data_IF_155276584335
#
_entry.id   IF_155276584335
#
_cell.length_a   1.000
_cell.length_b   1.000
_cell.length_c   1.000
_cell.angle_alpha   90.00
_cell.angle_beta   90.00
_cell.angle_gamma   90.00
#
_symmetry.space_group_name_H-M   'P 1'
#
loop_
_entity.id
_entity.type
_entity.pdbx_description
1 polymer ?
#
# COMPACT_ATOMS: atom_id res chain seq x y z
N UNK A 1 -29.70 16.70 10.10
CA UNK A 1 -28.29 16.86 9.19
C UNK A 1 -27.78 15.49 9.17
N UNK A 2 -28.13 14.45 7.91
CA UNK A 2 -27.25 13.57 7.47
C UNK A 2 -26.18 14.06 7.68
N UNK A 3 -24.59 13.19 8.15
CA UNK A 3 -23.54 13.33 8.41
C UNK A 3 -23.21 13.15 6.89
N UNK A 4 -22.74 13.41 6.08
CA UNK A 4 -21.97 13.53 5.05
C UNK A 4 -20.70 12.13 4.99
N UNK A 5 -21.09 10.93 4.87
CA UNK A 5 -20.05 9.40 4.95
C UNK A 5 -19.01 9.96 4.39
N UNK A 6 -18.19 9.93 4.67
CA UNK A 6 -16.71 10.34 3.79
C UNK A 6 -16.67 8.93 3.42
N UNK A 7 -16.87 8.59 1.91
CA UNK A 7 -16.29 7.71 1.43
C UNK A 7 -15.33 7.60 -0.22
N UNK A 8 -14.54 6.63 0.61
CA UNK A 8 -12.95 6.27 -0.47
C UNK A 8 -13.60 6.09 -1.85
N UNK A 9 -13.31 6.84 -3.26
CA UNK A 9 -13.11 6.33 -4.34
C UNK A 9 -12.55 4.51 -4.56
N UNK A 10 -13.68 4.10 -4.99
CA UNK A 10 -12.94 2.41 -5.28
C UNK A 10 -14.03 2.08 -6.58
N UNK A 11 -13.25 0.77 -7.35
CA UNK A 11 -13.67 0.38 -8.09
C UNK A 11 -14.36 -0.90 -7.74
N UNK A 12 -14.72 -2.06 -8.44
CA UNK A 12 -15.33 -3.36 -8.26
C UNK A 12 -14.96 -3.99 -9.53
N UNK A 13 -13.97 -5.27 -9.94
CA UNK A 13 -14.46 -6.02 -11.04
C UNK A 13 -14.46 -7.41 -10.45
N UNK A 14 -15.05 -8.10 -11.67
CA UNK A 14 -15.42 -9.58 -11.35
C UNK A 14 -16.22 -9.98 -10.64
N UNK A 15 -16.74 -8.93 -10.29
CA UNK A 15 -17.94 -8.72 -8.99
C UNK A 15 -19.05 -10.18 -9.01
N UNK A 16 -19.03 -10.78 -9.79
CA UNK A 16 -20.08 -11.62 -10.26
C UNK A 16 -19.45 -12.74 -9.71
N UNK A 17 -18.39 -13.20 -8.98
CA UNK A 17 -17.80 -14.68 -9.00
C UNK A 17 -17.96 -14.81 -7.38
N UNK A 18 -18.09 -15.96 -7.11
CA UNK A 18 -18.42 -16.05 -5.76
C UNK A 18 -17.47 -16.62 -5.08
N UNK A 19 -16.90 -16.52 -3.57
CA UNK A 19 -15.71 -16.48 -3.00
C UNK A 19 -15.35 -15.25 -2.03
N UNK A 20 -13.84 -15.20 -1.28
CA UNK A 20 -13.52 -13.99 -0.83
C UNK A 20 -12.94 -12.90 -1.91
N UNK A 21 -13.17 -11.88 -1.56
CA UNK A 21 -12.19 -10.66 -2.08
C UNK A 21 -11.05 -10.72 -1.94
N UNK A 22 -10.63 -10.01 -3.75
CA UNK A 22 -9.54 -9.37 -3.62
C UNK A 22 -9.29 -7.94 -3.12
N UNK A 23 -8.83 -7.24 -1.53
CA UNK A 23 -9.09 -5.89 -1.63
C UNK A 23 -7.44 -5.33 -2.03
N UNK A 24 -7.40 -3.95 -2.69
CA UNK A 24 -5.84 -3.41 -3.02
C UNK A 24 -6.26 -2.19 -2.87
N UNK A 25 -4.81 -2.04 -1.97
CA UNK A 25 -4.47 -0.70 -1.22
C UNK A 25 -2.91 -0.34 -1.79
N UNK A 26 -2.65 0.65 -2.66
CA UNK A 26 -1.53 1.14 -3.58
C UNK A 26 -1.31 2.08 -2.67
N UNK A 27 0.33 2.07 -3.23
CA UNK A 27 1.45 2.91 -2.66
C UNK A 27 1.12 4.45 -2.43
N UNK A 28 2.05 5.36 -1.71
CA UNK A 28 2.12 6.80 -2.02
C UNK A 28 2.30 7.05 -3.17
N UNK A 29 1.49 8.18 -3.58
CA UNK A 29 1.91 8.87 -5.19
C UNK A 29 0.98 7.77 -6.24
N UNK A 30 0.54 6.65 -5.72
CA UNK A 30 -0.57 6.08 -6.71
C UNK A 30 -1.81 6.12 -6.77
N UNK A 31 -2.72 5.14 -7.40
CA UNK A 31 -3.89 4.87 -7.46
C UNK A 31 -4.45 3.43 -7.49
N UNK A 32 -5.41 3.48 -7.46
CA UNK A 32 -6.10 1.52 -7.22
C UNK A 32 -5.86 1.00 -9.11
N UNK A 33 -5.66 2.01 -9.94
CA UNK A 33 -5.58 1.51 -11.14
C UNK A 33 -3.89 0.78 -11.06
N UNK A 34 -3.00 1.15 -10.65
CA UNK A 34 -1.46 0.63 -10.16
C UNK A 34 -1.95 -1.43 -10.34
N UNK A 35 -3.10 -1.56 -9.89
CA UNK A 35 -3.26 -2.90 -9.27
C UNK A 35 -4.07 -3.56 -10.77
N UNK A 36 -4.35 -2.65 -11.67
CA UNK A 36 -5.13 -3.07 -12.79
C UNK A 36 -4.75 -4.48 -13.43
N UNK A 37 -3.46 -4.57 -13.79
CA UNK A 37 -2.74 -5.81 -14.29
C UNK A 37 -2.66 -6.90 -13.47
N UNK A 38 -2.87 -6.56 -11.87
CA UNK A 38 -2.91 -8.56 -11.35
C UNK A 38 -4.53 -8.60 -11.34
N UNK A 39 -5.41 -7.63 -11.14
CA UNK A 39 -6.91 -7.50 -11.17
C UNK A 39 -7.20 -8.70 -12.51
N UNK A 40 -6.72 -8.18 -13.24
CA UNK A 40 -7.05 -8.79 -14.42
C UNK A 40 -6.38 -10.54 -14.74
N UNK A 41 -5.71 -10.64 -14.34
CA UNK A 41 -4.56 -11.72 -13.99
C UNK A 41 -5.01 -12.55 -13.06
N UNK A 42 -5.61 -12.20 -11.94
CA UNK A 42 -6.61 -13.26 -10.87
C UNK A 42 -7.65 -12.95 -11.11
N UNK A 43 -8.33 -12.80 -12.08
CA UNK A 43 -9.89 -12.69 -13.14
C UNK A 43 -10.74 -13.65 -12.10
N UNK A 44 -10.90 -14.65 -11.49
CA UNK A 44 -11.07 -15.81 -11.30
C UNK A 44 -12.17 -15.41 -9.63
N UNK A 45 -11.42 -14.22 -9.03
CA UNK A 45 -11.52 -13.42 -7.89
C UNK A 45 -12.66 -12.33 -8.15
N UNK A 46 -13.57 -11.66 -7.21
CA UNK A 46 -13.88 -10.61 -7.00
C UNK A 46 -13.02 -9.25 -6.41
N UNK A 47 -12.75 -8.52 -6.95
CA UNK A 47 -11.81 -7.46 -6.46
C UNK A 47 -12.45 -6.28 -6.10
N UNK A 48 -11.28 -5.61 -5.53
CA UNK A 48 -11.96 -4.14 -5.30
C UNK A 48 -10.28 -3.21 -4.99
N UNK A 49 -10.58 -1.99 -6.12
CA UNK A 49 -9.49 -1.40 -5.92
C UNK A 49 -9.66 -0.19 -5.23
N UNK A 50 -8.63 0.27 -4.36
CA UNK A 50 -9.20 1.79 -3.23
C UNK A 50 -8.71 2.46 -3.50
N UNK A 51 -8.76 4.27 -3.74
CA UNK A 51 -8.17 5.07 -3.69
C UNK A 51 -7.61 5.75 -2.37
N UNK A 52 -6.51 5.86 -1.85
CA UNK A 52 -6.39 6.23 -0.90
C UNK A 52 -6.59 7.40 -0.80
N UNK A 53 -6.88 8.10 0.67
CA UNK A 53 -6.84 9.97 0.75
C UNK A 53 -5.97 10.42 0.23
N UNK A 54 -6.68 11.40 -0.24
CA UNK A 54 -5.63 12.56 -1.02
C UNK A 54 -4.84 12.01 -2.56
N UNK A 55 -5.70 10.88 -3.07
CA UNK A 55 -4.99 10.03 -4.73
C UNK A 55 -6.29 9.92 -5.05
N UNK A 56 -6.04 10.07 -6.23
CA UNK A 56 -6.78 9.47 -7.44
C UNK A 56 -8.81 10.14 -7.08
N UNK A 57 -9.31 9.20 -7.30
CA UNK A 57 -10.61 9.45 -7.34
C UNK A 57 -11.12 10.22 -5.56
N UNK A 58 -10.11 9.75 -4.79
CA UNK A 58 -9.99 9.97 -3.30
C UNK A 58 -9.52 11.26 -3.11
N UNK A 59 -8.50 12.37 -3.96
CA UNK A 59 -8.02 13.30 -3.76
C UNK A 59 -8.29 14.78 -2.34
N UNK A 60 -10.14 14.59 -2.46
CA UNK A 60 -10.47 15.65 -1.58
C UNK A 60 -10.96 15.17 -0.61
N UNK A 61 -10.48 14.01 -0.12
CA UNK A 61 -10.45 13.30 1.43
C UNK A 61 -9.45 13.94 1.82
N UNK A 62 -9.19 14.34 3.36
CA UNK A 62 -8.31 14.08 4.22
C UNK A 62 -8.66 13.64 5.23
N UNK A 63 -7.28 13.03 5.76
CA UNK A 63 -7.37 12.61 7.32
C UNK A 63 -6.48 13.04 8.45
N UNK A 64 -6.74 13.00 9.57
CA UNK A 64 -5.85 13.57 10.68
C UNK A 64 -5.77 12.83 11.87
N UNK A 65 -6.51 11.62 11.82
CA UNK A 65 -6.37 10.36 12.52
C UNK A 65 -5.15 9.17 12.32
N UNK A 66 -4.37 9.77 11.20
CA UNK A 66 -3.24 8.64 11.04
C UNK A 66 -3.76 6.94 10.44
N UNK A 67 -3.32 5.91 10.88
CA UNK A 67 -3.54 4.60 10.52
C UNK A 67 -4.84 4.23 10.96
N UNK A 68 -5.49 4.72 12.50
CA UNK A 68 -6.76 4.31 12.87
C UNK A 68 -8.05 4.72 11.97
N UNK A 69 -7.36 5.81 11.59
CA UNK A 69 -8.90 6.73 10.54
C UNK A 69 -8.91 5.74 9.28
N UNK A 70 -7.48 5.35 8.88
CA UNK A 70 -7.08 5.10 7.69
C UNK A 70 -8.01 3.67 7.93
N UNK A 71 -8.05 2.75 8.85
CA UNK A 71 -8.11 1.84 9.15
C UNK A 71 -9.97 1.70 9.01
N UNK A 72 -10.70 2.81 9.58
CA UNK A 72 -12.03 3.41 9.92
C UNK A 72 -12.27 3.04 8.40
N UNK A 73 -11.88 4.32 7.71
CA UNK A 73 -12.35 3.91 6.41
C UNK A 73 -11.83 3.05 5.17
N UNK A 74 -10.97 2.06 5.66
CA UNK A 74 -11.15 0.85 4.82
C UNK A 74 -12.81 -0.29 5.63
N UNK A 75 -12.56 0.05 6.75
CA UNK A 75 -13.85 -0.94 7.09
C UNK A 75 -15.10 -0.19 6.37
N UNK A 76 -15.24 0.92 6.27
CA UNK A 76 -16.63 1.43 5.95
C UNK A 76 -16.30 1.23 4.04
N UNK A 77 -15.14 0.83 2.89
CA UNK A 77 -15.42 0.70 1.79
C UNK A 77 -15.91 -0.49 2.18
N UNK A 78 -15.51 -1.52 2.33
CA UNK A 78 -15.60 -3.35 3.12
C UNK A 78 -17.16 -3.22 2.71
N UNK A 79 -17.94 -2.26 4.23
CA UNK A 79 -19.15 -2.26 4.38
C UNK A 79 -19.66 -2.30 3.43
N UNK A 80 -19.59 -0.99 2.38
CA UNK A 80 -20.19 -0.25 1.45
C UNK A 80 -20.79 -1.01 0.02
N UNK A 81 -19.84 -2.30 -0.04
CA UNK A 81 -19.54 -3.29 -0.91
C UNK A 81 -19.86 -4.73 -0.35
N UNK A 82 -20.86 -4.56 0.88
CA UNK A 82 -20.80 -5.86 1.43
C UNK A 82 -19.76 -6.90 1.83
N UNK A 83 -18.53 -6.23 1.82
CA UNK A 83 -17.25 -7.74 1.45
C UNK A 83 -17.43 -8.04 2.97
N UNK A 84 -17.48 -9.32 3.33
CA UNK A 84 -17.21 -10.12 4.75
C UNK A 84 -16.20 -10.79 4.72
N UNK A 85 -15.85 -11.14 3.08
CA UNK A 85 -14.37 -12.72 3.14
C UNK A 85 -13.79 -11.76 2.03
N UNK A 86 -12.54 -11.68 2.73
CA UNK A 86 -11.25 -11.23 1.91
C UNK A 86 -10.25 -11.18 1.77
N UNK A 87 -9.53 -10.96 0.98
CA UNK A 87 -7.80 -10.63 0.68
C UNK A 87 -6.96 -9.49 0.95
N UNK A 88 -6.25 -8.94 1.51
CA UNK A 88 -5.91 -8.08 1.81
C UNK A 88 -4.42 -7.73 1.20
N UNK A 89 -4.09 -6.50 0.19
CA UNK A 89 -3.22 -6.94 -0.80
C UNK A 89 -2.61 -5.25 -0.76
N UNK A 90 -1.45 -5.15 -0.20
CA UNK A 90 -0.84 -3.77 -0.26
C UNK A 90 0.26 -3.67 -0.98
N UNK A 91 0.48 -2.38 -0.88
CA UNK A 91 2.08 -1.90 -1.97
C UNK A 91 2.72 -0.68 -0.86
N UNK A 92 3.67 -0.78 0.20
CA UNK A 92 4.54 0.28 0.69
C UNK A 92 3.85 1.04 1.48
N UNK A 93 3.30 1.65 1.15
CA UNK A 93 1.94 2.57 2.12
C UNK A 93 0.87 1.94 2.87
N UNK A 94 0.45 1.62 0.68
CA UNK A 94 -1.17 0.44 1.34
C UNK A 94 -0.59 -0.81 2.43
N UNK A 95 0.72 -1.07 1.93
CA UNK A 95 1.03 -2.63 2.44
C UNK A 95 0.97 -1.83 4.35
N UNK A 96 1.49 -1.23 4.60
CA UNK A 96 1.67 -0.87 5.99
C UNK A 96 0.51 -0.32 6.51
N UNK A 97 -0.40 -0.20 5.72
CA UNK A 97 -2.20 0.06 6.30
C UNK A 97 -3.05 -1.39 5.91
N UNK A 98 -2.51 -2.09 5.23
CA UNK A 98 -2.85 -3.49 5.38
C UNK A 98 -2.30 -4.19 6.40
N UNK A 99 -1.11 -3.80 7.29
CA UNK A 99 -0.81 -4.64 8.32
C UNK A 99 -1.36 -3.99 9.68
N UNK A 100 -1.43 -2.82 9.57
CA UNK A 100 -2.36 -1.99 10.57
C UNK A 100 -3.38 -2.71 10.92
N UNK A 101 -4.48 -3.01 9.72
CA UNK A 101 -6.00 -3.66 9.44
C UNK A 101 -5.73 -4.85 10.46
N UNK A 102 -5.03 -5.61 9.44
CA UNK A 102 -4.45 -6.98 10.06
C UNK A 102 -4.36 -7.32 11.84
N UNK A 103 -3.31 -5.94 12.41
CA UNK A 103 -3.27 -6.40 13.64
C UNK A 103 -4.01 -5.79 14.86
N UNK A 104 -4.94 -4.16 14.29
CA UNK A 104 -5.63 -3.87 15.18
C UNK A 104 -7.18 -3.32 14.61
N UNK A 105 -7.40 -3.69 13.47
CA UNK A 105 -9.08 -3.55 12.90
C UNK A 105 -10.16 -4.39 13.03
N UNK A 106 -11.34 -4.39 12.89
CA UNK A 106 -12.03 -5.27 12.72
C UNK A 106 -12.08 -6.13 11.86
N UNK A 107 -11.73 -7.13 11.54
CA UNK A 107 -10.70 -8.09 10.71
C UNK A 107 -11.13 -9.66 10.26
N UNK A 108 -12.95 -9.40 11.31
CA UNK A 108 -13.21 -11.29 11.33
C UNK A 108 -13.12 -11.90 10.04
N UNK A 109 -13.76 -11.28 8.62
CA UNK A 109 -14.02 -11.63 7.55
C UNK A 109 -12.33 -11.39 6.99
N UNK A 110 -11.08 -11.20 7.39
CA UNK A 110 -9.95 -11.04 6.13
C UNK A 110 -8.85 -12.16 6.12
N UNK A 111 -8.94 -13.32 5.01
CA UNK A 111 -8.81 -14.50 5.04
C UNK A 111 -7.22 -14.64 4.87
N UNK A 112 -6.29 -13.49 4.70
CA UNK A 112 -4.88 -13.63 4.98
C UNK A 112 -4.45 -12.03 3.89
N UNK A 113 -3.44 -12.08 3.97
CA UNK A 113 -2.84 -10.83 4.00
C UNK A 113 -1.22 -10.99 2.64
N UNK A 114 -1.01 -9.93 1.97
CA UNK A 114 -0.01 -9.88 1.62
C UNK A 114 0.61 -8.28 1.20
N UNK A 115 1.78 -8.32 1.76
CA UNK A 115 2.20 -7.43 1.43
C UNK A 115 3.74 -6.93 0.86
N UNK A 116 3.71 -5.88 0.11
CA UNK A 116 4.65 -5.93 -0.89
C UNK A 116 5.26 -4.46 -0.13
N UNK A 117 6.85 -4.57 0.06
CA UNK A 117 7.49 -3.35 0.32
C UNK A 117 7.03 -2.90 1.38
N UNK A 118 6.27 -3.11 2.38
CA UNK A 118 5.36 -2.38 3.23
C UNK A 118 6.64 -2.61 4.91
N UNK A 119 7.00 -1.59 5.47
CA UNK A 119 7.84 -1.39 6.76
C UNK A 119 6.67 -1.92 7.52
N UNK A 120 6.65 -2.75 8.89
CA UNK A 120 6.39 -2.70 9.69
C UNK A 120 6.75 -2.06 10.75
N UNK A 121 7.12 -0.79 10.68
CA UNK A 121 7.05 -0.08 11.85
C UNK A 121 8.63 0.05 12.13
N UNK A 122 9.09 1.30 12.93
CA UNK A 122 10.03 1.63 13.73
C UNK A 122 9.73 1.18 15.23
N UNK A 123 11.14 0.16 15.48
CA UNK A 123 11.08 0.27 16.72
C UNK A 123 12.13 1.05 17.77
N UNK A 124 13.30 1.87 17.65
CA UNK A 124 13.44 2.99 17.89
C UNK A 124 12.93 4.23 17.91
N UNK A 125 12.41 4.83 19.16
CA UNK A 125 12.44 6.22 19.10
C UNK A 125 13.40 7.40 18.42
N UNK A 126 14.41 7.18 18.40
CA UNK A 126 15.41 7.84 17.16
C UNK A 126 14.96 7.97 15.90
N UNK A 127 15.20 6.45 15.61
CA UNK A 127 14.97 6.40 14.13
C UNK A 127 13.15 6.45 13.81
N UNK A 128 12.50 6.87 14.59
CA UNK A 128 10.91 7.30 14.67
C UNK A 128 10.84 8.66 14.26
N UNK A 129 11.74 9.66 15.22
CA UNK A 129 12.11 10.92 15.50
C UNK A 129 13.01 11.59 13.98
N UNK A 130 14.11 10.87 13.51
CA UNK A 130 14.70 10.88 11.99
C UNK A 130 13.58 11.13 10.84
N UNK A 131 12.89 10.05 11.29
CA UNK A 131 11.92 9.83 9.93
C UNK A 131 10.73 11.01 9.82
N UNK A 132 10.23 11.28 11.25
CA UNK A 132 9.17 11.96 11.02
C UNK A 132 9.74 13.69 10.49
N UNK A 133 11.20 13.92 11.26
CA UNK A 133 12.04 15.05 9.96
C UNK A 133 11.85 14.57 8.71
N UNK A 134 12.29 13.50 8.02
CA UNK A 134 12.28 13.14 6.39
C UNK A 134 10.92 13.43 6.16
N UNK A 135 9.87 13.16 6.74
CA UNK A 135 8.29 12.89 5.75
C UNK A 135 8.24 14.66 6.16
N UNK A 136 8.43 14.88 7.36
CA UNK A 136 8.21 16.72 7.10
C UNK A 136 8.95 17.23 5.91
N UNK A 137 10.19 16.94 5.60
CA UNK A 137 10.76 17.49 4.93
C UNK A 137 10.06 17.52 3.29
N UNK A 138 10.07 16.09 3.19
CA UNK A 138 9.26 16.09 1.50
C UNK A 138 7.91 16.41 1.84
N UNK A 139 6.70 16.27 3.17
CA UNK A 139 5.81 17.38 2.87
C UNK A 139 5.55 18.33 2.32
N UNK A 140 6.91 19.22 2.99
CA UNK A 140 7.15 20.58 3.21
C UNK A 140 7.31 20.86 1.50
N UNK A 141 8.00 20.22 0.76
CA UNK A 141 8.32 20.40 -0.68
C UNK A 141 6.84 19.76 -1.97
N UNK A 142 6.15 19.15 -1.19
CA UNK A 142 5.14 18.54 -1.82
C UNK A 142 3.93 19.74 -1.82
N UNK A 143 4.04 20.65 -0.56
CA UNK A 143 3.56 21.61 -0.64
C UNK A 143 3.30 22.75 -1.33
N UNK A 144 5.04 23.34 -1.22
CA UNK A 144 5.46 24.72 -1.74
C UNK A 144 6.12 23.98 -3.14
N UNK A 145 6.81 23.43 -3.72
CA UNK A 145 7.47 23.02 -5.33
C UNK A 145 6.49 22.64 -5.96
N UNK A 146 6.69 22.80 -7.64
CA UNK A 146 5.99 22.42 -8.67
C UNK A 146 6.02 20.67 -8.36
N UNK A 147 4.77 19.87 -8.37
CA UNK A 147 5.14 18.37 -8.10
C UNK A 147 6.00 18.01 -8.60
N UNK A 148 6.39 17.98 -10.20
CA UNK A 148 7.39 17.50 -11.13
C UNK A 148 8.37 17.40 -10.70
N UNK A 149 8.87 19.38 -10.26
CA UNK A 149 10.35 18.79 -9.67
C UNK A 149 10.52 17.60 -8.30
N UNK A 150 9.66 18.11 -7.35
CA UNK A 150 9.47 16.78 -5.73
C UNK A 150 9.61 15.57 -6.59
N UNK A 151 9.11 15.02 -7.69
CA UNK A 151 8.65 13.80 -7.69
C UNK A 151 9.95 13.37 -8.60
N UNK A 152 10.75 14.12 -9.34
CA UNK A 152 12.40 13.69 -9.74
C UNK A 152 12.93 13.64 -8.99
N UNK A 153 12.94 14.22 -7.65
CA UNK A 153 13.90 14.07 -6.81
C UNK A 153 13.48 13.06 -6.10
N UNK A 154 12.19 12.49 -5.90
CA UNK A 154 11.81 11.49 -5.38
C UNK A 154 12.38 9.93 -5.42
N UNK A 155 11.92 10.22 -7.31
CA UNK A 155 12.53 8.57 -7.86
C UNK A 155 13.96 8.62 -7.59
N UNK A 156 14.73 9.60 -7.07
CA UNK A 156 16.12 9.46 -7.29
C UNK A 156 16.53 8.86 -5.82
N UNK A 157 15.67 8.57 -5.00
CA UNK A 157 16.07 8.05 -3.40
C UNK A 157 16.22 6.45 -3.78
N UNK A 158 17.52 5.83 -3.22
CA UNK A 158 17.90 4.20 -3.17
C UNK A 158 16.63 3.68 -3.57
N UNK A 159 15.33 3.96 -3.08
CA UNK A 159 14.72 2.48 -2.64
C UNK A 159 13.90 2.30 -4.32
N UNK A 160 14.35 2.86 -5.29
CA UNK A 160 14.23 3.04 -6.62
C UNK A 160 15.08 2.66 -7.45
N UNK A 161 16.45 2.60 -7.30
CA UNK A 161 17.23 2.43 -7.47
C UNK A 161 17.15 1.23 -9.14
N UNK A 162 16.07 0.19 -8.74
CA UNK A 162 15.67 -0.44 -9.53
C UNK A 162 14.90 -0.48 -10.86
N UNK A 163 14.84 0.83 -10.61
CA UNK A 163 14.03 1.31 -11.91
C UNK A 163 14.46 1.68 -13.03
N UNK A 164 14.50 1.89 -14.60
CA UNK A 164 15.08 2.54 -15.33
C UNK A 164 14.43 3.65 -15.42
N UNK A 165 15.49 4.32 -16.28
CA UNK A 165 15.40 6.06 -16.68
C UNK A 165 14.13 6.36 -16.97
N UNK A 166 13.53 5.45 -18.36
CA UNK A 166 11.81 5.69 -18.69
C UNK A 166 11.37 5.38 -17.51
N UNK A 167 11.42 3.87 -16.72
CA UNK A 167 10.25 3.86 -15.80
C UNK A 167 9.79 4.94 -14.97
N UNK A 168 11.04 5.73 -14.19
CA UNK A 168 10.88 6.82 -13.48
C UNK A 168 9.94 7.40 -14.42
N UNK A 169 10.73 8.11 -15.43
CA UNK A 169 10.02 9.39 -16.24
C UNK A 169 8.86 9.11 -16.43
N UNK A 170 7.90 8.38 -16.51
CA UNK A 170 6.83 7.75 -16.71
C UNK A 170 6.16 7.78 -15.66
N UNK A 171 6.37 7.43 -14.28
CA UNK A 171 6.24 7.75 -13.15
C UNK A 171 5.57 8.88 -12.55
N UNK A 172 6.89 10.24 -13.16
CA UNK A 172 7.25 11.25 -12.73
C UNK A 172 5.78 11.89 -13.52
N UNK A 173 5.63 11.46 -14.87
CA UNK A 173 4.63 11.86 -15.37
C UNK A 173 3.35 11.42 -14.94
N UNK A 174 3.04 10.06 -14.64
CA UNK A 174 1.76 9.94 -14.39
C UNK A 174 0.88 10.28 -12.95
N UNK A 175 2.44 10.56 -11.94
CA UNK A 175 2.20 10.92 -10.36
C UNK A 175 2.08 12.39 -10.30
N UNK A 176 2.48 13.25 -11.42
CA UNK A 176 1.87 14.67 -11.05
C UNK A 176 0.93 14.85 -11.52
N UNK A 177 -0.01 14.35 -11.86
CA UNK A 177 -1.82 14.69 -11.72
C UNK A 177 -2.34 14.65 -10.19
N UNK A 178 -1.31 14.12 -9.47
CA UNK A 178 -1.57 14.32 -7.78
C UNK A 178 -1.44 15.66 -7.65
N UNK A 179 -2.47 16.29 -6.42
CA UNK A 179 -2.58 17.67 -5.81
C UNK A 179 -1.13 17.25 -4.64
N UNK A 180 -0.12 18.30 -4.84
CA UNK A 180 1.17 18.21 -4.15
C UNK A 180 0.56 18.47 -2.58
N UNK A 181 -0.68 19.29 -1.79
CA UNK A 181 -0.69 19.32 -0.48
C UNK A 181 -1.32 18.64 -0.22
N UNK A 182 -2.36 17.44 -0.88
CA UNK A 182 -2.71 16.54 -0.70
C UNK A 182 -2.28 15.26 -0.52
N UNK A 183 -1.27 15.21 -1.18
CA UNK A 183 0.51 13.81 -0.91
C UNK A 183 0.83 14.52 0.58
N UNK A 184 1.38 15.58 0.70
CA UNK A 184 1.93 16.29 2.24
C UNK A 184 1.15 15.70 3.53
N UNK A 185 -0.35 16.07 2.87
CA UNK A 185 -1.13 15.79 4.85
C UNK A 185 -0.82 14.06 4.45
N UNK A 186 -0.86 13.37 3.17
CA UNK A 186 -1.22 12.18 3.58
C UNK A 186 0.17 11.19 4.28
N UNK A 187 1.01 11.99 3.71
CA UNK A 187 2.51 11.49 4.05
C UNK A 187 3.05 11.85 5.69
N UNK A 188 2.76 13.08 5.86
CA UNK A 188 2.38 13.54 7.31
C UNK A 188 1.77 12.00 8.40
N UNK A 189 -0.22 12.48 8.22
CA UNK A 189 -0.60 11.92 8.67
C UNK A 189 -0.30 9.87 8.81
N UNK A 190 0.16 9.12 7.91
CA UNK A 190 0.64 8.25 7.78
C UNK A 190 1.97 8.31 7.83
N UNK A 191 2.79 8.94 8.59
CA UNK A 191 4.37 8.63 8.60
C UNK A 191 4.82 7.90 8.90
N UNK A 192 6.12 6.83 8.72
CA UNK A 192 6.18 5.85 9.46
C UNK A 192 6.85 5.88 10.51
N UNK A 193 7.38 7.27 11.15
CA UNK A 193 7.78 7.67 12.51
C UNK A 193 6.35 7.82 13.35
N UNK A 194 5.12 8.17 12.47
CA UNK A 194 3.75 7.64 14.09
C UNK A 194 3.54 6.42 13.37
N UNK A 195 3.57 5.47 12.92
CA UNK A 195 3.40 4.00 12.72
C UNK A 195 3.94 3.27 14.29
N UNK A 196 2.89 2.38 14.87
CA UNK A 196 3.05 1.12 15.52
C UNK A 196 4.13 0.59 15.04
N UNK A 197 5.00 -0.26 16.16
CA UNK A 197 5.46 -1.51 16.04
C UNK A 197 4.82 -2.47 15.83
N UNK A 198 4.90 -3.22 14.10
CA UNK A 198 3.68 -4.23 14.64
C UNK A 198 4.18 -5.79 14.70
N UNK A 199 5.40 -5.76 14.13
CA UNK A 199 6.42 -7.44 14.34
C UNK A 199 5.82 -8.07 15.03
N UNK A 200 5.51 -7.90 16.48
CA UNK A 200 5.51 -8.33 17.28
C UNK A 200 3.72 -9.11 16.84
N UNK A 201 3.22 -8.66 16.53
CA UNK A 201 1.75 -9.11 16.39
C UNK A 201 1.36 -9.81 14.99
N UNK A 202 2.52 -9.50 13.77
CA UNK A 202 2.52 -9.98 12.60
C UNK A 202 2.72 -11.11 13.37
N UNK A 203 3.74 -11.58 13.86
CA UNK A 203 4.63 -13.01 13.98
C UNK A 203 3.36 -13.65 14.61
N UNK A 204 2.16 -13.37 15.01
CA UNK A 204 1.34 -13.92 15.98
C UNK A 204 0.05 -13.83 14.84
N UNK A 205 0.14 -13.46 13.79
CA UNK A 205 -1.28 -13.66 12.88
C UNK A 205 -1.58 -15.36 12.76
N UNK A 206 -2.75 -15.41 12.78
CA UNK A 206 -3.02 -16.79 12.68
C UNK A 206 -3.89 -17.09 10.97
N UNK A 207 -3.54 -15.93 10.70
CA UNK A 207 -4.12 -15.85 8.83
C UNK A 207 -3.01 -16.01 7.82
N UNK A 208 -3.05 -16.66 6.58
CA UNK A 208 -1.90 -16.71 5.81
C UNK A 208 -1.20 -15.16 5.51
N UNK A 209 0.02 -15.31 5.74
CA UNK A 209 0.85 -14.14 5.41
C UNK A 209 1.60 -14.21 4.39
N UNK A 210 1.78 -13.40 3.39
CA UNK A 210 3.34 -13.18 2.46
C UNK A 210 3.60 -11.86 2.35
N UNK A 211 4.84 -11.33 2.78
CA UNK A 211 5.70 -10.73 2.41
C UNK A 211 6.53 -10.85 1.26
N UNK A 212 6.09 -9.88 0.57
CA UNK A 212 6.67 -9.91 -0.72
C UNK A 212 7.61 -8.71 -1.40
N UNK A 213 8.73 -9.02 -1.59
CA UNK A 213 9.83 -7.67 -2.18
C UNK A 213 10.27 -8.60 -3.08
N UNK A 214 10.87 -7.00 -4.50
CA UNK A 214 11.61 -7.66 -5.48
C UNK A 214 12.72 -7.80 -5.35
N UNK A 215 13.79 -8.97 -6.11
CA UNK A 215 14.76 -9.77 -5.57
C UNK A 215 16.17 -8.42 -5.37
N UNK A 216 15.69 -7.16 -6.10
CA UNK A 216 16.63 -6.08 -5.90
C UNK A 216 16.46 -5.24 -4.71
N UNK A 217 15.43 -5.20 -4.22
CA UNK A 217 14.76 -4.38 -3.19
C UNK A 217 15.60 -4.86 -1.62
N UNK A 218 17.12 -4.78 -1.51
CA UNK A 218 17.63 -5.33 -0.48
C UNK A 218 17.24 -4.71 0.60
N UNK A 219 16.81 -3.66 1.22
CA UNK A 219 16.34 -2.97 1.86
C UNK A 219 15.02 -3.53 2.85
N UNK A 220 13.96 -4.43 1.59
CA UNK A 220 12.87 -4.75 2.13
C UNK A 220 13.24 -5.94 2.39
N UNK A 221 14.14 -6.89 1.67
CA UNK A 221 14.21 -8.24 1.94
C UNK A 221 15.12 -8.47 3.36
N UNK A 222 16.28 -6.97 3.62
CA UNK A 222 16.80 -7.25 4.66
C UNK A 222 15.90 -6.70 6.34
N UNK A 223 14.78 -6.00 5.77
CA UNK A 223 13.67 -5.72 7.04
C UNK A 223 13.17 -7.32 7.34
N UNK A 224 12.86 -8.10 5.91
CA UNK A 224 11.88 -9.13 6.15
C UNK A 224 12.63 -10.38 6.90
N UNK A 225 13.98 -10.36 6.67
CA UNK A 225 14.82 -11.38 7.47
C UNK A 225 15.21 -11.06 8.80
N UNK A 226 15.58 -9.61 8.75
CA UNK A 226 15.29 -9.20 10.58
C UNK A 226 14.48 -9.66 11.28
N UNK A 227 13.11 -9.36 10.64
CA UNK A 227 12.09 -9.55 11.53
C UNK A 227 11.36 -10.97 11.17
N UNK A 228 12.24 -11.91 10.37
CA UNK A 228 11.29 -13.26 9.99
C UNK A 228 10.03 -12.94 9.80
N UNK A 229 9.66 -12.14 8.57
CA UNK A 229 8.32 -12.26 7.80
C UNK A 229 8.63 -13.14 7.02
N UNK A 230 7.33 -13.64 6.61
CA UNK A 230 7.31 -14.42 5.65
C UNK A 230 7.75 -14.19 4.05
N UNK A 231 9.12 -14.11 3.76
CA UNK A 231 9.25 -13.41 2.51
C UNK A 231 9.55 -14.50 1.55
N UNK A 232 8.88 -13.61 0.61
CA UNK A 232 8.39 -14.45 -1.20
C UNK A 232 8.97 -13.23 -2.09
N UNK A 233 10.46 -13.27 -2.94
CA UNK A 233 10.72 -12.61 -3.49
C UNK A 233 10.72 -12.49 -4.99
N UNK A 234 10.49 -11.68 -5.53
CA UNK A 234 9.91 -11.42 -7.14
C UNK A 234 11.68 -11.13 -7.85
N UNK A 235 11.42 -11.87 -8.99
CA UNK A 235 13.09 -11.81 -9.69
C UNK A 235 12.83 -10.70 -10.48
N UNK A 236 14.35 -10.28 -10.20
CA UNK A 236 14.92 -9.00 -11.32
C UNK A 236 14.34 -7.84 -11.15
N UNK A 237 13.48 -7.37 -10.09
CA UNK A 237 12.68 -6.56 -9.87
C UNK A 237 13.27 -5.77 -8.70
N UNK A 238 12.79 -4.39 -8.67
CA UNK A 238 13.36 -3.96 -7.34
C UNK A 238 11.96 -3.45 -6.55
N UNK A 239 11.29 -2.14 -5.68
CA UNK A 239 10.96 -1.91 -4.72
C UNK A 239 9.15 -1.89 -5.49
N UNK A 240 9.54 -1.43 -6.71
CA UNK A 240 7.70 -1.88 -6.98
C UNK A 240 7.64 -2.92 -8.03
N UNK A 241 7.57 -3.89 -7.57
CA UNK A 241 7.58 -5.51 -8.41
C UNK A 241 6.39 -5.61 -9.29
N UNK A 242 4.82 -5.31 -8.40
CA UNK A 242 3.74 -4.98 -9.27
C UNK A 242 3.83 -4.28 -10.23
N UNK A 243 3.92 -3.21 -10.44
CA UNK A 243 4.78 -1.91 -11.64
C UNK A 243 5.54 -2.76 -12.89
N UNK A 244 7.16 -3.27 -11.91
CA UNK A 244 8.09 -3.94 -12.66
C UNK A 244 8.21 -4.73 -13.27
N UNK A 245 7.35 -5.56 -12.74
CA UNK A 245 7.25 -7.43 -13.16
C UNK A 245 6.09 -7.82 -12.88
N UNK A 246 4.91 -6.97 -13.45
CA UNK A 246 3.51 -7.72 -13.18
C UNK A 246 2.91 -8.81 -13.64
N UNK A 247 3.48 -9.81 -14.68
CA UNK A 247 3.67 -11.16 -14.75
C UNK A 247 4.23 -12.09 -13.29
N UNK A 248 5.18 -11.86 -13.40
CA UNK A 248 6.00 -12.41 -12.17
C UNK A 248 5.12 -12.40 -10.81
N UNK A 249 4.84 -11.17 -10.72
CA UNK A 249 4.44 -10.52 -9.27
C UNK A 249 2.94 -11.60 -8.83
N UNK A 250 2.08 -11.26 -10.44
CA UNK A 250 0.42 -11.98 -10.00
C UNK A 250 0.90 -13.41 -10.37
N UNK A 251 1.84 -14.33 -10.95
CA UNK A 251 2.18 -15.45 -10.71
C UNK A 251 2.54 -16.22 -9.14
N UNK A 252 3.33 -14.90 -8.05
CA UNK A 252 3.52 -14.89 -6.91
C UNK A 252 2.13 -14.93 -6.25
N UNK A 253 1.70 -14.05 -6.50
CA UNK A 253 0.03 -13.82 -5.87
C UNK A 253 -0.71 -15.03 -5.88
N UNK A 254 -1.22 -14.89 -7.20
CA UNK A 254 -2.03 -16.78 -7.83
C UNK A 254 -1.76 -17.75 -7.36
N UNK A 255 -0.11 -18.32 -7.04
CA UNK A 255 0.58 -19.46 -6.24
C UNK A 255 0.25 -19.47 -4.78
N UNK A 256 0.27 -18.09 -4.02
CA UNK A 256 0.08 -17.83 -3.21
C UNK A 256 -1.70 -18.42 -2.21
N UNK A 257 -2.27 -17.31 -3.01
CA UNK A 257 -3.35 -17.79 -2.82
C UNK A 257 -4.70 -19.33 -3.44
N UNK A 258 -3.55 -19.83 -4.11
CA UNK A 258 -3.73 -21.14 -4.78
C UNK A 258 -3.07 -22.31 -3.48
N UNK A 259 -2.83 -21.80 -2.67
CA UNK A 259 -2.08 -22.65 -1.39
C UNK A 259 -2.96 -22.83 -0.08
N UNK A 260 -3.81 -21.51 -0.10
CA UNK A 260 -4.33 -20.98 1.53
C UNK A 260 -6.11 -21.05 1.01
N UNK A 261 -6.43 -21.22 -0.14
CA UNK A 261 -7.88 -20.98 0.08
C UNK A 261 -8.44 -22.31 -0.74
#
# INVERSE_FOLDING_TARGET
VKANVVKLHSQTFHSHHQGPWLVYLHGLLGTGEDWLPLVHTCDQYPSLIIDLPGHGGSTDITITGGFAEMDELLGMALSEYQINDYWLIGYSLGGRIAMYHAVYGQHDGLKGLLVEGGNPGLFSQGDRKARLQKDHHWAHRFRHEKIASVLDDWYQQPVFDGLTVRQCEQLVHLRSQNKGNCIADMLENTSLGCQPWLVPDLLQLTIPFAYLCGEKDTKFQEIAKQYALPLKTIPKVGHNAHYGAPVAFSAAVNHFLSLCG
#
